data_IF_860630768564
#
_entry.id   IF_860630768564
#
_cell.length_a   1.000
_cell.length_b   1.000
_cell.length_c   1.000
_cell.angle_alpha   90.00
_cell.angle_beta   90.00
_cell.angle_gamma   90.00
#
_symmetry.space_group_name_H-M   'P 1'
#
loop_
_entity.id
_entity.type
_entity.pdbx_description
1 polymer ?
#
# COMPACT_ATOMS: atom_id res chain seq x y z
N UNK A 1 17.85 15.89 -4.11
CA UNK A 1 16.99 16.15 -4.39
C UNK A 1 16.04 16.17 -3.50
N UNK A 2 15.32 16.84 -2.65
CA UNK A 2 14.16 16.64 -2.08
C UNK A 2 12.51 16.86 -3.03
N UNK A 3 11.93 15.81 -3.39
CA UNK A 3 11.18 16.59 -3.95
C UNK A 3 10.14 17.19 -3.13
N UNK A 4 9.94 18.62 -3.94
CA UNK A 4 9.01 19.91 -3.55
C UNK A 4 7.78 18.83 -3.22
N UNK A 5 7.12 18.94 -2.28
CA UNK A 5 5.79 18.52 -1.83
C UNK A 5 4.70 19.59 -2.39
N UNK A 6 4.40 19.38 -3.50
CA UNK A 6 3.15 20.00 -4.55
C UNK A 6 1.80 20.04 -3.54
N UNK A 7 1.30 20.96 -3.02
CA UNK A 7 -0.02 20.46 -1.97
C UNK A 7 -1.40 20.20 -2.92
N UNK A 8 -1.17 20.10 -4.32
CA UNK A 8 -2.19 19.21 -5.27
C UNK A 8 -1.64 18.27 -5.51
N UNK A 9 -0.84 17.63 -4.69
CA UNK A 9 0.00 15.89 -5.49
C UNK A 9 -1.22 15.02 -4.73
N UNK A 10 -1.78 14.22 -5.37
CA UNK A 10 -2.83 13.30 -5.38
C UNK A 10 -1.88 12.22 -4.13
N UNK A 11 -2.62 12.25 -3.05
CA UNK A 11 -2.27 11.41 -1.66
C UNK A 11 -2.65 10.10 -2.05
N UNK A 12 -2.17 8.77 -1.90
CA UNK A 12 -2.55 7.15 -1.71
C UNK A 12 -2.73 6.52 -0.51
N UNK A 13 -3.32 5.42 -0.81
CA UNK A 13 -3.47 4.68 0.49
C UNK A 13 -1.73 3.78 0.20
N UNK A 14 -1.11 3.75 1.59
CA UNK A 14 -0.21 2.77 1.54
C UNK A 14 0.22 2.09 2.82
N UNK A 15 1.06 0.55 2.99
CA UNK A 15 1.17 0.15 3.96
C UNK A 15 2.36 -0.06 4.07
N UNK A 16 3.27 -0.12 5.00
CA UNK A 16 4.78 -1.12 5.11
C UNK A 16 4.81 -1.99 4.43
N UNK A 17 5.94 -2.37 3.79
CA UNK A 17 6.27 -3.27 3.09
C UNK A 17 6.60 -4.51 4.14
N UNK A 18 7.46 -3.81 5.41
CA UNK A 18 8.07 -4.98 6.08
C UNK A 18 6.66 -5.65 7.01
N UNK A 19 5.41 -5.03 6.94
CA UNK A 19 4.18 -5.99 7.46
C UNK A 19 3.47 -6.80 6.53
N UNK A 20 3.62 -6.25 5.20
CA UNK A 20 3.22 -7.51 4.02
C UNK A 20 4.29 -9.18 4.07
N UNK A 21 5.65 -8.62 4.95
CA UNK A 21 7.04 -9.69 4.71
C UNK A 21 6.41 -10.10 6.02
N UNK A 22 5.88 -9.65 6.99
CA UNK A 22 5.66 -10.20 8.44
C UNK A 22 4.52 -11.25 8.18
N UNK A 23 3.15 -10.88 7.45
CA UNK A 23 2.39 -11.20 7.21
C UNK A 23 2.51 -13.10 6.64
N UNK A 24 3.59 -12.48 5.97
CA UNK A 24 4.10 -14.04 5.03
C UNK A 24 3.74 -13.42 3.22
N UNK A 25 4.78 -12.99 2.83
CA UNK A 25 4.94 -12.57 1.64
C UNK A 25 4.70 -13.79 0.19
N UNK A 26 3.76 -12.93 -0.26
CA UNK A 26 3.64 -14.31 -1.54
C UNK A 26 3.59 -13.55 -3.58
N UNK A 27 3.74 -14.02 -3.93
CA UNK A 27 3.70 -14.22 -5.19
C UNK A 27 2.67 -14.51 -6.32
N UNK A 28 2.20 -13.62 -6.99
CA UNK A 28 0.68 -13.48 -7.73
C UNK A 28 -0.75 -13.58 -6.64
N UNK A 29 -1.56 -14.69 -6.52
CA UNK A 29 -2.92 -15.07 -6.26
C UNK A 29 -2.67 -15.04 -4.90
N UNK A 30 -3.23 -14.45 -3.94
CA UNK A 30 -3.21 -15.31 -2.33
C UNK A 30 -5.05 -15.45 -2.55
N UNK A 31 -5.55 -16.65 -2.24
CA UNK A 31 -7.21 -16.52 -2.21
C UNK A 31 -7.54 -16.89 -0.55
N UNK A 32 -6.92 -16.36 0.62
CA UNK A 32 -7.29 -15.84 1.96
C UNK A 32 -7.29 -14.58 2.19
N UNK A 33 -7.52 -13.20 1.80
CA UNK A 33 -7.62 -12.18 1.54
C UNK A 33 -7.75 -12.10 2.99
N UNK A 34 -8.44 -11.95 4.39
CA UNK A 34 -9.06 -12.00 5.09
C UNK A 34 -7.86 -11.83 5.96
N UNK A 35 -6.55 -12.61 5.77
CA UNK A 35 -5.46 -13.05 6.51
C UNK A 35 -4.61 -11.84 6.53
N UNK A 36 -4.84 -10.51 5.08
CA UNK A 36 -4.11 -9.58 5.09
C UNK A 36 -4.93 -8.43 5.29
N UNK A 37 -6.17 -8.47 4.50
CA UNK A 37 -6.96 -7.42 4.99
C UNK A 37 -7.19 -6.69 6.16
N UNK A 38 -7.56 -7.96 7.07
CA UNK A 38 -7.74 -6.98 8.41
C UNK A 38 -6.24 -6.45 9.16
N UNK A 39 -5.56 -6.84 9.03
CA UNK A 39 -3.97 -6.31 9.56
C UNK A 39 -3.53 -5.10 8.85
N UNK A 40 -3.43 -5.18 7.37
CA UNK A 40 -3.59 -3.83 6.59
C UNK A 40 -4.11 -2.47 6.78
N UNK A 41 -5.68 -3.09 6.58
CA UNK A 41 -6.49 -2.03 6.98
C UNK A 41 -7.03 -2.02 8.81
N UNK A 42 -6.08 -2.11 9.58
CA UNK A 42 -6.14 -1.36 10.93
C UNK A 42 -5.82 -0.58 10.82
N UNK A 43 -5.85 0.54 11.64
CA UNK A 43 -5.61 1.57 12.11
C UNK A 43 -4.40 2.07 12.76
N UNK A 44 -3.23 2.46 12.28
CA UNK A 44 -1.82 2.63 11.99
C UNK A 44 -1.13 1.97 11.51
N UNK A 45 -1.99 1.26 10.56
CA UNK A 45 -0.81 0.20 9.61
C UNK A 45 -0.43 0.66 8.00
N UNK A 46 -1.92 1.58 7.57
CA UNK A 46 -1.78 2.39 6.75
C UNK A 46 -2.30 3.97 7.08
N UNK A 47 -1.71 4.40 5.55
CA UNK A 47 -1.58 5.90 6.16
C UNK A 47 -1.83 6.09 4.80
N UNK A 48 -1.72 8.14 4.32
CA UNK A 48 -1.74 8.50 3.01
C UNK A 48 0.02 8.91 2.93
N UNK A 49 0.38 8.61 1.44
CA UNK A 49 1.41 9.43 1.24
C UNK A 49 1.24 9.80 -0.41
N UNK A 50 1.92 10.97 -0.28
CA UNK A 50 1.99 11.46 -1.95
C UNK A 50 2.35 10.09 -2.84
N UNK A 51 1.43 10.64 -3.63
CA UNK A 51 1.76 9.41 -5.08
C UNK A 51 3.58 9.56 -5.36
N UNK A 52 3.99 10.85 -5.81
CA UNK A 52 5.27 11.04 -6.06
C UNK A 52 6.04 10.65 -5.26
N UNK A 53 6.29 10.43 -3.82
CA UNK A 53 6.90 9.46 -2.66
C UNK A 53 6.78 8.23 -2.62
N UNK A 54 5.90 7.72 -2.55
CA UNK A 54 5.64 6.06 -3.03
C UNK A 54 5.61 5.10 -3.94
N UNK A 55 6.13 5.88 -5.59
CA UNK A 55 5.82 5.25 -6.86
C UNK A 55 7.07 4.42 -6.89
N UNK A 56 8.17 5.39 -6.08
CA UNK A 56 9.67 4.53 -5.97
C UNK A 56 9.85 4.02 -4.92
N UNK A 57 10.03 4.01 -3.49
CA UNK A 57 10.27 3.73 -3.00
C UNK A 57 9.11 2.51 -2.35
N UNK A 58 10.46 1.43 -2.13
CA UNK A 58 10.30 0.03 -2.11
C UNK A 58 9.67 -0.68 -0.80
N UNK A 59 9.80 0.33 0.44
CA UNK A 59 9.60 0.03 1.65
C UNK A 59 7.83 0.75 2.24
N UNK A 60 7.45 1.20 0.51
CA UNK A 60 5.92 1.12 0.66
C UNK A 60 5.00 0.01 -0.30
N UNK A 61 3.84 -0.33 0.16
CA UNK A 61 3.10 -0.85 -0.66
C UNK A 61 2.12 0.17 -0.70
N UNK A 62 1.89 0.53 -2.58
CA UNK A 62 0.40 1.04 -2.69
C UNK A 62 -0.93 -0.31 -2.82
N UNK A 63 -2.17 0.30 -1.87
CA UNK A 63 -3.42 -0.57 -1.73
C UNK A 63 -3.90 0.03 -3.26
N UNK A 64 -4.25 -1.01 -4.28
CA UNK A 64 -4.73 -0.79 -5.51
C UNK A 64 -5.89 -1.44 -5.59
N UNK A 65 -7.27 -0.73 -5.24
CA UNK A 65 -8.21 -1.63 -5.58
C UNK A 65 -9.11 -2.09 -6.85
N UNK A 66 -8.75 -3.03 -7.34
CA UNK A 66 -9.30 -3.91 -8.51
C UNK A 66 -10.17 -4.81 -8.73
N UNK A 67 -10.88 -4.85 -9.76
CA UNK A 67 -12.40 -4.95 -9.71
C UNK A 67 -12.56 -5.49 -11.02
N UNK A 68 -13.23 -6.89 -11.21
CA UNK A 68 -13.21 -7.65 -12.55
C UNK A 68 -15.09 -7.35 -12.66
N UNK A 69 -15.32 -7.04 -13.73
CA UNK A 69 -16.90 -7.16 -13.83
C UNK A 69 -17.21 -8.06 -15.07
N UNK A 70 -18.11 -8.86 -15.46
CA UNK A 70 -18.93 -9.73 -16.14
C UNK A 70 -19.90 -8.89 -17.13
#
# INVERSE_FOLDING_TARGET
MPASVNPRSENILVVKRSLFDELGAFQGLHFEPERYLTALLSRGNNFFLPRALAENDPTHKQIIPYAIIA
#
